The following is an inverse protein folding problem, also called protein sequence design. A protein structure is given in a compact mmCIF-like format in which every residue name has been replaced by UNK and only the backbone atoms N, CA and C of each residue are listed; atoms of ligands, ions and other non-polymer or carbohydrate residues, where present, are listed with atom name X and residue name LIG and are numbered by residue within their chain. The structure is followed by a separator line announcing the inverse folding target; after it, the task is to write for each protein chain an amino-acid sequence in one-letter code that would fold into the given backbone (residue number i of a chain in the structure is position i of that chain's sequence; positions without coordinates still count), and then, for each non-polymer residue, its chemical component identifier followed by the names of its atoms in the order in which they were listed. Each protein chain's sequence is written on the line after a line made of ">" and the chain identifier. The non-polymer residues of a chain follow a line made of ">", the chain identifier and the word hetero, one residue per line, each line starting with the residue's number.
data_IF_280609071378
#
_entry.id   IF_280609071378
#
_cell.length_a   1.000
_cell.length_b   1.000
_cell.length_c   1.000
_cell.angle_alpha   90.00
_cell.angle_beta   90.00
_cell.angle_gamma   90.00
#
_symmetry.space_group_name_H-M   'P 1'
#
loop_
_entity.id
_entity.type
_entity.pdbx_description
1 polymer ?
#
# COMPACT_ATOMS: atom_id res chain seq x y z
N UNK A 1 -25.89 -4.04 17.50
CA UNK A 1 -25.03 -4.57 18.26
C UNK A 1 -24.82 -3.27 19.86
N UNK A 2 -25.13 -4.33 21.00
CA UNK A 2 -25.04 -3.21 22.12
C UNK A 2 -24.06 -4.53 23.23
N UNK A 3 -23.16 -4.11 23.58
CA UNK A 3 -22.01 -4.58 23.90
C UNK A 3 -23.22 -4.61 25.49
N UNK A 4 -23.14 -5.76 25.69
CA UNK A 4 -23.71 -6.33 27.50
C UNK A 4 -22.73 -5.29 28.18
N UNK A 5 -23.42 -5.02 29.53
CA UNK A 5 -22.21 -4.69 30.98
C UNK A 5 -21.19 -4.99 30.92
N UNK A 6 -20.62 -3.70 31.55
CA UNK A 6 -18.91 -4.16 31.63
C UNK A 6 -18.54 -5.09 32.81
N UNK A 7 -17.61 -5.96 32.96
CA UNK A 7 -17.79 -6.81 34.04
C UNK A 7 -16.49 -5.82 34.48
N UNK A 8 -16.65 -5.67 36.16
CA UNK A 8 -15.04 -5.39 36.80
C UNK A 8 -14.22 -5.77 36.31
N UNK A 9 -13.02 -5.39 36.00
CA UNK A 9 -11.71 -5.45 35.73
C UNK A 9 -9.97 -4.71 36.52
N UNK A 10 -9.32 -5.38 36.31
CA UNK A 10 -7.81 -4.56 37.21
C UNK A 10 -7.76 -3.48 35.95
N UNK A 11 -7.24 -1.83 36.65
CA UNK A 11 -7.19 -0.95 36.11
C UNK A 11 -5.57 -0.73 35.37
N UNK A 12 -5.11 -1.23 36.85
CA UNK A 12 -3.63 -1.04 36.55
C UNK A 12 -2.41 -2.24 35.87
N UNK A 13 -3.21 -3.50 35.02
CA UNK A 13 -2.97 -3.83 34.38
C UNK A 13 -2.35 -3.45 32.86
N UNK A 14 -1.23 -3.13 32.24
CA UNK A 14 -0.93 -2.84 31.13
C UNK A 14 -0.67 -4.21 30.11
N UNK A 15 -1.21 -4.41 28.45
CA UNK A 15 -0.89 -5.29 27.54
C UNK A 15 -0.64 -4.52 26.05
N UNK A 16 0.52 -4.22 25.78
CA UNK A 16 0.53 -4.35 24.43
C UNK A 16 -0.60 -3.35 23.25
N UNK A 17 -1.25 -4.78 23.32
CA UNK A 17 -3.20 -5.16 22.74
C UNK A 17 -3.84 -4.08 23.22
N UNK A 18 -3.91 -3.47 24.22
CA UNK A 18 -4.90 -3.02 25.20
C UNK A 18 -5.18 -4.26 26.37
N UNK A 19 -6.43 -3.77 26.61
CA UNK A 19 -6.78 -4.77 27.82
C UNK A 19 -8.53 -4.74 27.59
N UNK A 20 -8.98 -4.81 29.02
CA UNK A 20 -10.73 -4.90 28.73
C UNK A 20 -11.25 -4.00 28.33
N UNK A 21 -12.29 -3.92 27.08
CA UNK A 21 -12.72 -2.72 26.74
C UNK A 21 -12.22 -1.86 26.12
N UNK A 22 -10.99 -1.91 25.69
CA UNK A 22 -10.20 -0.92 25.51
C UNK A 22 -11.05 -0.06 24.21
N UNK A 23 -11.06 1.25 24.71
CA UNK A 23 -11.57 2.09 23.92
C UNK A 23 -11.11 3.94 24.00
N UNK A 24 -10.03 4.17 23.53
CA UNK A 24 -9.18 5.35 24.03
C UNK A 24 -9.61 6.24 23.11
N UNK A 25 -9.53 7.73 23.73
CA UNK A 25 -10.12 8.63 23.47
C UNK A 25 -9.93 9.22 22.04
N UNK A 26 -8.72 8.64 21.70
CA UNK A 26 -7.59 9.62 20.67
C UNK A 26 -7.80 8.65 19.61
N UNK A 27 -8.70 7.42 19.54
CA UNK A 27 -8.58 6.17 18.51
C UNK A 27 -8.58 6.69 16.86
N UNK A 28 -9.00 7.51 16.77
CA UNK A 28 -9.33 7.93 15.49
C UNK A 28 -7.87 8.62 14.83
N UNK A 29 -7.74 9.27 15.67
CA UNK A 29 -6.45 10.04 15.10
C UNK A 29 -5.09 8.90 15.37
N UNK A 30 -4.97 8.71 16.13
CA UNK A 30 -3.48 7.20 16.34
C UNK A 30 -3.74 6.17 15.14
N UNK A 31 -5.26 6.16 14.75
CA UNK A 31 -5.40 4.73 13.37
C UNK A 31 -5.24 6.25 12.23
N UNK A 32 -5.13 6.96 12.05
CA UNK A 32 -4.84 7.99 11.08
C UNK A 32 -3.70 7.86 10.93
N UNK A 33 -2.88 8.22 11.99
CA UNK A 33 -1.51 8.69 11.91
C UNK A 33 -0.36 7.23 11.60
N UNK A 34 -1.19 5.81 12.30
CA UNK A 34 -0.48 4.27 11.85
C UNK A 34 -0.61 4.44 10.18
N UNK A 35 -2.11 4.66 9.90
CA UNK A 35 -2.35 4.69 8.32
C UNK A 35 -2.10 5.33 6.89
N UNK A 36 -1.60 6.65 7.91
CA UNK A 36 -0.73 7.71 7.02
C UNK A 36 0.68 6.99 6.92
N UNK A 37 1.37 6.46 8.21
CA UNK A 37 2.92 5.68 8.02
C UNK A 37 3.30 4.61 6.80
N UNK A 38 1.58 3.48 7.17
CA UNK A 38 2.27 2.54 6.31
C UNK A 38 1.68 2.99 5.27
N UNK A 39 0.84 3.82 4.43
CA UNK A 39 0.95 4.59 3.04
C UNK A 39 2.29 4.81 2.50
N UNK A 40 2.57 6.23 3.55
CA UNK A 40 3.87 6.04 3.32
C UNK A 40 4.63 5.49 3.10
N UNK A 41 5.26 3.85 3.72
CA UNK A 41 6.15 2.69 4.08
C UNK A 41 5.64 2.38 2.07
N UNK A 42 4.24 1.80 2.21
CA UNK A 42 3.61 1.06 0.74
C UNK A 42 3.90 1.99 -0.57
N UNK A 43 3.84 3.34 -0.35
CA UNK A 43 4.40 3.92 -1.51
C UNK A 43 5.33 4.14 -1.92
N UNK A 44 6.32 4.71 -1.14
CA UNK A 44 8.20 4.29 -0.98
C UNK A 44 8.77 3.40 -1.54
N UNK A 45 8.14 2.30 -0.85
CA UNK A 45 8.55 0.65 -1.79
C UNK A 45 8.36 0.11 -3.00
N UNK A 46 7.18 0.57 -3.53
CA UNK A 46 6.40 0.71 -4.74
C UNK A 46 6.99 1.72 -5.39
N UNK A 47 7.07 2.70 -5.68
CA UNK A 47 7.94 3.41 -6.53
C UNK A 47 9.66 2.96 -6.33
N UNK A 48 9.90 2.48 -5.72
CA UNK A 48 11.14 1.75 -5.61
C UNK A 48 11.57 0.18 -6.51
N UNK A 49 10.48 -0.56 -6.06
CA UNK A 49 10.48 -1.58 -6.46
C UNK A 49 9.86 -1.39 -8.23
N UNK A 50 8.88 -0.41 -8.57
CA UNK A 50 8.76 0.24 -10.48
C UNK A 50 10.00 0.66 -10.52
N UNK A 51 10.80 1.12 -9.92
CA UNK A 51 11.97 2.10 -10.83
C UNK A 51 13.18 0.81 -10.61
N UNK A 52 12.82 0.12 -10.08
CA UNK A 52 14.30 -1.55 -10.26
C UNK A 52 13.83 -2.62 -11.07
N UNK A 53 12.14 -2.59 -10.99
CA UNK A 53 11.65 -3.70 -12.12
C UNK A 53 12.75 -4.07 -13.33
N UNK A 54 13.23 -5.43 -13.27
CA UNK A 54 14.01 -5.85 -14.59
C UNK A 54 13.35 -6.64 -14.88
N UNK A 55 13.20 -6.92 -16.39
CA UNK A 55 12.55 -8.07 -17.53
C UNK A 55 13.16 -8.06 -18.53
N UNK A 56 13.40 -9.40 -18.38
CA UNK A 56 14.41 -9.95 -19.90
C UNK A 56 13.39 -10.06 -20.74
N UNK A 57 11.79 -10.58 -20.96
CA UNK A 57 10.81 -10.37 -22.03
C UNK A 57 10.29 -9.29 -21.97
N UNK A 58 10.23 -8.43 -23.00
CA UNK A 58 9.19 -7.41 -22.99
C UNK A 58 7.46 -7.94 -23.24
N UNK A 59 6.43 -7.02 -22.52
CA UNK A 59 5.07 -7.97 -22.83
C UNK A 59 4.53 -7.66 -24.10
N UNK A 60 4.09 -8.61 -24.64
CA UNK A 60 3.10 -8.52 -26.08
C UNK A 60 2.11 -7.70 -26.16
N UNK A 61 2.25 -7.05 -27.08
CA UNK A 61 1.01 -6.62 -27.81
C UNK A 61 -0.19 -6.92 -27.17
N UNK A 62 -1.29 -6.50 -26.79
CA UNK A 62 -2.73 -6.73 -26.17
C UNK A 62 -2.91 -7.51 -24.71
N UNK A 63 -1.62 -8.05 -24.44
CA UNK A 63 -1.59 -8.65 -22.92
C UNK A 63 -1.72 -7.50 -21.83
N UNK A 64 -2.90 -8.04 -21.27
CA UNK A 64 -2.48 -7.17 -19.54
C UNK A 64 -1.77 -7.82 -18.58
N UNK A 65 -1.57 -6.77 -18.08
CA UNK A 65 -0.45 -6.74 -16.56
C UNK A 65 -0.71 -5.79 -16.00
N UNK A 66 -0.76 -5.43 -14.20
CA UNK A 66 -0.90 -4.12 -13.84
C UNK A 66 0.56 -3.37 -14.29
N UNK A 67 0.88 -3.97 -13.64
CA UNK A 67 2.52 -2.97 -14.04
C UNK A 67 2.85 -2.37 -15.22
N UNK A 68 2.08 -2.71 -15.78
CA UNK A 68 2.40 -1.63 -17.66
C UNK A 68 2.53 -0.59 -16.79
N UNK A 69 1.60 -0.22 -16.14
CA UNK A 69 1.27 1.56 -16.10
C UNK A 69 1.94 2.35 -14.91
N UNK A 70 3.21 1.63 -14.50
CA UNK A 70 4.34 2.21 -13.50
C UNK A 70 5.36 1.30 -13.21
N UNK A 71 5.46 0.47 -14.33
CA UNK A 71 6.92 -0.41 -14.39
C UNK A 71 7.88 0.45 -15.68
N UNK A 72 8.93 1.51 -14.67
CA UNK A 72 9.57 2.02 -15.60
C UNK A 72 9.83 1.45 -17.09
N UNK A 73 10.38 0.38 -16.94
CA UNK A 73 11.51 -0.21 -18.07
C UNK A 73 10.12 -0.57 -18.98
N UNK A 74 9.01 -1.26 -18.80
CA UNK A 74 7.98 -1.33 -19.58
C UNK A 74 7.12 0.30 -20.56
N UNK A 75 7.19 0.97 -19.51
CA UNK A 75 6.24 2.56 -19.76
C UNK A 75 7.40 3.11 -20.81
N UNK A 76 8.98 2.70 -20.93
CA UNK A 76 9.74 3.66 -21.53
C UNK A 76 10.28 2.96 -22.90
N UNK A 77 9.90 0.93 -22.79
CA UNK A 77 10.12 0.60 -23.92
C UNK A 77 8.45 0.80 -25.06
N UNK A 78 7.19 0.91 -24.14
CA UNK A 78 6.43 1.28 -24.73
C UNK A 78 6.25 2.32 -25.25
N UNK A 79 6.93 3.06 -24.68
CA UNK A 79 6.77 4.66 -25.50
C UNK A 79 7.70 5.19 -26.62
N UNK A 80 8.77 4.39 -26.90
CA UNK A 80 9.44 4.10 -28.11
C UNK A 80 8.93 3.65 -29.11
N UNK A 81 8.24 2.20 -28.76
CA UNK A 81 7.68 1.58 -29.71
C UNK A 81 6.75 2.48 -30.43
N UNK A 82 5.68 3.53 -29.69
CA UNK A 82 5.39 4.53 -30.21
C UNK A 82 5.75 5.74 -31.00
N UNK A 83 7.07 6.06 -30.62
CA UNK A 83 7.80 6.94 -31.39
C UNK A 83 7.75 6.32 -32.96
N UNK A 84 8.61 5.36 -32.97
CA UNK A 84 9.29 4.62 -33.91
C UNK A 84 8.21 4.41 -35.31
N UNK A 85 6.43 3.98 -34.66
CA UNK A 85 6.06 3.80 -35.26
C UNK A 85 5.32 4.93 -36.44
N UNK A 86 5.56 6.21 -35.60
CA UNK A 86 5.15 7.71 -35.97
C UNK A 86 6.07 8.16 -37.12
N UNK A 87 6.93 7.74 -36.99
CA UNK A 87 8.18 8.03 -37.57
C UNK A 87 8.59 6.69 -39.07
N UNK A 88 7.48 6.51 -39.36
CA UNK A 88 7.50 5.27 -40.53
C UNK A 88 6.26 5.14 -41.41
#
# INVERSE_FOLDING_TARGET
>A
MGGGGKIPYPKEVWSPAGGWYSRPANWRLNTAIIGAGMLGVVAATWSLSAEREHRDKMPEPGRFFPSRYWSRQIVEHERQQAAAKQDS
#
